data_IF_736971119572
#
_entry.id   IF_736971119572
#
_cell.length_a   1.000
_cell.length_b   1.000
_cell.length_c   1.000
_cell.angle_alpha   90.00
_cell.angle_beta   90.00
_cell.angle_gamma   90.00
#
_symmetry.space_group_name_H-M   'P 1'
#
loop_
_entity.id
_entity.type
_entity.pdbx_description
1 polymer ?
#
# COMPACT_ATOMS: atom_id res chain seq x y z
N UNK A 1 20.25 30.38 28.80
CA UNK A 1 20.92 30.31 27.39
C UNK A 1 20.76 28.63 26.98
N UNK A 2 20.28 28.10 26.61
CA UNK A 2 20.48 26.98 25.45
C UNK A 2 19.38 26.94 24.43
N UNK A 3 19.26 26.93 23.12
CA UNK A 3 20.31 27.59 22.13
C UNK A 3 19.93 26.84 21.53
N UNK A 4 19.55 26.25 20.32
CA UNK A 4 19.50 26.13 19.02
C UNK A 4 19.44 24.36 18.60
N UNK A 5 18.58 23.70 18.94
CA UNK A 5 17.96 22.28 18.06
C UNK A 5 16.78 22.67 17.72
N UNK A 6 16.28 23.47 16.99
CA UNK A 6 14.64 23.41 16.76
C UNK A 6 14.93 23.85 15.17
N UNK A 7 15.57 23.94 14.55
CA UNK A 7 16.33 24.27 12.72
C UNK A 7 16.32 23.02 12.01
N UNK A 8 16.63 21.71 12.40
CA UNK A 8 16.63 20.82 11.64
C UNK A 8 15.57 19.84 11.05
N UNK A 9 14.33 20.53 11.47
CA UNK A 9 13.00 19.68 10.86
C UNK A 9 12.34 20.71 9.58
N UNK A 10 12.71 21.82 8.98
CA UNK A 10 12.19 22.03 7.83
C UNK A 10 12.71 20.82 6.63
N UNK A 11 12.79 19.95 6.80
CA UNK A 11 12.86 18.78 5.65
C UNK A 11 12.58 19.04 4.57
N UNK A 12 13.27 20.63 4.03
CA UNK A 12 13.40 20.42 1.82
C UNK A 12 12.09 20.24 1.64
N UNK A 13 11.27 21.72 1.79
CA UNK A 13 9.74 21.42 1.07
C UNK A 13 10.18 20.87 -0.47
N UNK A 14 9.55 19.89 -0.87
CA UNK A 14 9.56 19.33 -2.53
C UNK A 14 9.74 20.44 -3.38
N UNK A 15 11.10 20.97 -3.66
CA UNK A 15 11.32 21.97 -4.79
C UNK A 15 9.89 21.96 -6.15
N UNK A 16 9.34 22.75 -6.18
CA UNK A 16 8.53 22.57 -7.29
C UNK A 16 8.80 22.58 -8.42
N UNK A 17 7.86 21.63 -9.47
CA UNK A 17 8.95 21.12 -10.43
C UNK A 17 9.16 22.03 -11.74
N UNK A 18 8.55 23.40 -11.49
CA UNK A 18 8.47 24.28 -11.98
C UNK A 18 9.70 25.02 -11.68
N UNK A 19 10.12 24.98 -10.32
CA UNK A 19 11.44 25.96 -9.55
C UNK A 19 12.46 25.17 -10.08
N UNK A 20 12.57 23.76 -10.43
CA UNK A 20 13.06 22.73 -10.69
C UNK A 20 13.59 22.99 -12.18
N UNK A 21 12.34 23.53 -13.11
CA UNK A 21 12.75 23.44 -14.04
C UNK A 21 13.25 24.59 -14.64
N UNK A 22 13.09 26.00 -13.58
CA UNK A 22 13.75 27.50 -14.28
C UNK A 22 15.04 27.72 -13.02
N UNK A 23 15.79 26.61 -12.76
CA UNK A 23 17.46 26.59 -12.72
C UNK A 23 17.98 25.67 -13.62
N UNK A 24 17.74 24.87 -14.70
CA UNK A 24 18.11 24.18 -15.60
C UNK A 24 18.19 24.78 -16.60
N UNK A 25 19.26 24.80 -17.31
CA UNK A 25 20.23 25.47 -18.53
C UNK A 25 18.72 25.55 -19.83
N UNK A 26 18.38 24.51 -19.81
CA UNK A 26 17.54 24.53 -20.53
C UNK A 26 15.91 25.40 -20.81
N UNK A 27 15.88 26.17 -19.41
CA UNK A 27 14.96 27.37 -19.43
C UNK A 27 15.76 28.56 -20.32
N UNK A 28 16.85 28.89 -19.64
CA UNK A 28 17.62 29.96 -20.11
C UNK A 28 17.83 30.18 -22.05
N UNK A 29 18.04 28.59 -22.72
CA UNK A 29 17.98 28.71 -23.80
C UNK A 29 16.78 28.51 -24.95
N UNK A 30 15.43 28.32 -23.86
CA UNK A 30 14.37 28.25 -24.54
C UNK A 30 13.63 29.48 -24.77
N UNK A 31 12.77 29.33 -26.34
CA UNK A 31 12.15 30.74 -26.74
C UNK A 31 11.13 30.98 -25.78
N UNK A 32 10.33 31.81 -25.76
CA UNK A 32 8.79 32.35 -25.03
C UNK A 32 8.12 31.49 -25.49
N UNK A 33 7.69 30.57 -26.42
CA UNK A 33 6.62 30.02 -26.48
C UNK A 33 6.86 28.27 -25.91
N UNK A 34 8.55 27.90 -26.36
CA UNK A 34 8.76 26.81 -25.36
C UNK A 34 8.94 27.07 -24.26
N UNK A 35 9.09 27.99 -23.23
CA UNK A 35 9.00 28.49 -21.67
C UNK A 35 7.52 27.91 -21.11
N UNK A 36 6.60 28.58 -22.21
CA UNK A 36 4.94 28.31 -21.78
C UNK A 36 4.81 26.28 -21.80
N UNK A 37 5.24 26.06 -22.78
CA UNK A 37 4.65 24.79 -22.92
C UNK A 37 5.80 24.27 -21.65
N UNK A 38 6.53 24.02 -21.43
CA UNK A 38 7.81 23.46 -20.06
C UNK A 38 6.83 23.97 -18.90
N UNK A 39 6.73 25.13 -18.51
CA UNK A 39 5.43 25.39 -17.61
C UNK A 39 4.52 24.71 -17.39
N UNK A 40 3.90 24.29 -18.50
CA UNK A 40 2.33 23.48 -18.45
C UNK A 40 2.78 22.12 -18.10
N UNK A 41 3.93 21.28 -18.28
CA UNK A 41 4.31 20.14 -18.28
C UNK A 41 4.86 20.13 -16.63
N UNK A 42 5.27 21.04 -16.16
CA UNK A 42 6.26 21.43 -15.08
C UNK A 42 4.79 21.03 -13.86
N UNK A 43 4.04 22.00 -14.11
CA UNK A 43 2.44 21.62 -13.15
C UNK A 43 1.25 20.68 -13.46
N UNK A 44 1.60 19.69 -14.66
CA UNK A 44 0.91 18.07 -14.60
C UNK A 44 1.73 17.98 -13.99
N UNK A 45 3.18 17.44 -14.16
CA UNK A 45 4.17 16.65 -13.44
C UNK A 45 4.00 16.47 -11.72
N UNK A 46 3.82 18.00 -10.81
CA UNK A 46 3.28 18.32 -9.73
C UNK A 46 2.22 17.57 -9.24
N UNK A 47 1.33 17.68 -9.94
CA UNK A 47 0.02 17.16 -10.01
C UNK A 47 0.05 15.78 -10.10
N UNK A 48 0.58 15.20 -10.88
CA UNK A 48 1.26 13.58 -10.75
C UNK A 48 2.08 13.09 -9.68
N UNK A 49 3.12 13.92 -9.25
CA UNK A 49 3.74 13.93 -7.91
C UNK A 49 2.96 13.58 -6.83
N UNK A 50 2.08 14.80 -6.84
CA UNK A 50 1.12 14.23 -5.32
C UNK A 50 0.35 13.26 -5.55
N UNK A 51 -0.49 12.99 -6.76
CA UNK A 51 -0.82 11.89 -6.87
C UNK A 51 -0.75 10.49 -6.18
N UNK A 52 0.88 10.48 -6.81
CA UNK A 52 1.77 9.28 -6.44
C UNK A 52 2.12 9.23 -4.94
N UNK A 53 2.46 9.89 -4.52
CA UNK A 53 2.66 10.04 -2.72
C UNK A 53 1.64 9.90 -2.34
N UNK A 54 0.24 10.17 -2.97
CA UNK A 54 -1.10 9.70 -1.41
C UNK A 54 -1.50 8.37 -2.16
N UNK A 55 -0.77 7.74 -3.33
CA UNK A 55 -1.32 6.54 -3.39
C UNK A 55 -0.16 5.12 -2.74
N UNK A 56 1.24 6.05 -2.89
CA UNK A 56 2.15 5.57 -1.90
C UNK A 56 1.44 5.39 -0.42
N UNK A 57 1.28 6.33 0.32
CA UNK A 57 1.45 6.49 1.17
C UNK A 57 -0.16 5.47 1.47
N UNK A 58 -0.90 5.41 0.92
CA UNK A 58 -2.44 4.65 1.07
C UNK A 58 -1.67 3.04 0.81
N UNK A 59 -0.48 2.78 -0.20
CA UNK A 59 0.05 1.65 -0.02
C UNK A 59 0.47 1.30 1.13
N UNK A 60 1.42 1.94 1.49
CA UNK A 60 2.21 1.86 2.44
C UNK A 60 0.99 1.40 3.68
N UNK A 61 -0.04 2.39 3.82
CA UNK A 61 -0.94 2.47 5.68
C UNK A 61 -2.02 0.42 4.92
N UNK A 62 -2.25 0.06 3.49
CA UNK A 62 -2.53 -0.98 3.47
C UNK A 62 -1.95 -2.23 3.97
N UNK A 63 -0.52 -1.87 3.42
CA UNK A 63 0.55 -2.81 3.97
C UNK A 63 0.64 -3.37 5.64
N UNK A 64 0.65 -2.17 5.89
CA UNK A 64 0.95 -2.11 7.33
C UNK A 64 -0.34 -2.49 8.29
N UNK A 65 -1.86 -2.39 7.52
CA UNK A 65 -2.82 -3.24 8.27
C UNK A 65 -3.18 -4.90 7.62
N UNK A 66 -2.16 -4.98 6.68
CA UNK A 66 -2.48 -6.42 6.30
C UNK A 66 -1.10 -7.33 7.06
N UNK A 67 -0.66 -6.95 7.59
CA UNK A 67 0.86 -7.53 8.30
C UNK A 67 0.11 -8.44 9.64
N UNK A 68 -0.17 -9.39 9.41
CA UNK A 68 -0.54 -10.42 10.39
C UNK A 68 0.56 -11.12 10.90
N UNK A 69 0.53 -10.52 12.60
CA UNK A 69 1.80 -11.31 12.74
C UNK A 69 1.71 -12.82 12.98
N UNK A 70 2.65 -13.27 12.52
CA UNK A 70 2.82 -14.99 12.39
C UNK A 70 2.96 -15.50 13.67
N UNK A 71 3.25 -15.15 14.89
CA UNK A 71 3.13 -15.32 16.22
C UNK A 71 1.60 -15.42 17.05
N UNK A 72 0.21 -14.88 16.05
CA UNK A 72 -0.60 -14.61 16.64
C UNK A 72 -1.86 -16.23 16.24
N UNK A 73 -2.18 -16.33 17.65
CA UNK A 73 -3.58 -18.02 17.78
C UNK A 73 -4.00 -18.16 15.98
N UNK A 74 -3.99 -18.99 15.71
CA UNK A 74 -4.46 -19.21 14.33
C UNK A 74 -6.21 -18.68 14.17
N UNK A 75 -6.95 -18.58 15.37
CA UNK A 75 -7.91 -17.82 15.44
C UNK A 75 -8.17 -16.48 14.99
N UNK A 76 -6.80 -15.51 15.38
CA UNK A 76 -7.27 -13.93 15.46
C UNK A 76 -6.64 -14.13 13.81
N UNK A 77 -5.62 -14.97 13.25
CA UNK A 77 -5.64 -14.93 11.62
C UNK A 77 -6.24 -15.36 11.02
N UNK A 78 -7.23 -15.74 11.19
CA UNK A 78 -9.02 -16.12 10.44
C UNK A 78 -9.64 -15.11 10.45
N UNK A 79 -9.89 -14.78 11.94
CA UNK A 79 -10.51 -13.56 11.76
C UNK A 79 -10.22 -12.01 10.81
N UNK A 80 -8.31 -11.83 10.94
CA UNK A 80 -8.19 -10.50 10.21
C UNK A 80 -8.49 -11.31 8.89
N UNK A 81 -7.98 -12.51 8.20
CA UNK A 81 -8.27 -12.87 6.93
C UNK A 81 -9.72 -12.83 6.61
N UNK A 82 -11.06 -13.11 7.67
CA UNK A 82 -12.13 -13.47 7.19
C UNK A 82 -12.41 -11.58 6.93
N UNK A 83 -11.83 -10.64 7.52
CA UNK A 83 -12.25 -8.97 7.45
C UNK A 83 -11.79 -8.64 6.15
N UNK A 84 -10.13 -9.37 5.55
CA UNK A 84 -9.77 -8.69 4.40
C UNK A 84 -10.22 -9.49 3.44
N UNK A 85 -10.85 -10.56 3.31
CA UNK A 85 -11.07 -11.33 2.09
C UNK A 85 -12.41 -11.80 2.09
N UNK A 86 -13.81 -11.02 2.22
CA UNK A 86 -14.85 -11.10 2.56
C UNK A 86 -15.54 -11.77 1.26
N UNK A 87 -15.08 -11.87 -0.08
CA UNK A 87 -15.51 -12.60 -0.84
C UNK A 87 -15.57 -14.19 -0.95
N UNK A 88 -13.91 -14.43 -0.42
CA UNK A 88 -13.60 -15.83 -0.12
C UNK A 88 -14.01 -16.49 1.03
N UNK A 89 -14.04 -15.36 2.03
CA UNK A 89 -15.13 -16.03 3.31
C UNK A 89 -16.55 -16.60 2.98
N UNK A 90 -17.04 -15.91 2.56
CA UNK A 90 -18.58 -16.29 1.81
C UNK A 90 -18.63 -17.02 1.53
N UNK A 91 -17.48 -17.45 0.37
CA UNK A 91 -17.54 -19.01 -0.30
C UNK A 91 -17.37 -19.69 0.23
N UNK A 92 -16.23 -20.20 0.86
CA UNK A 92 -15.68 -21.00 2.11
C UNK A 92 -17.09 -21.51 3.31
N UNK A 93 -17.63 -20.05 3.91
CA UNK A 93 -18.56 -20.01 4.81
C UNK A 93 -20.26 -20.78 3.55
N UNK A 94 -20.85 -20.69 2.87
CA UNK A 94 -21.87 -20.99 1.78
C UNK A 94 -21.61 -21.89 0.86
N UNK A 95 -20.06 -22.87 1.12
CA UNK A 95 -19.63 -23.89 0.46
C UNK A 95 -20.01 -24.41 1.88
N UNK A 96 -19.31 -24.26 3.16
CA UNK A 96 -19.55 -25.41 4.08
C UNK A 96 -21.18 -25.49 4.80
N UNK A 97 -22.15 -24.49 5.08
CA UNK A 97 -23.28 -24.86 4.57
C UNK A 97 -23.82 -25.35 3.78
N UNK A 98 -23.89 -25.62 2.41
CA UNK A 98 -24.27 -26.70 1.39
C UNK A 98 -23.49 -28.14 1.65
N UNK A 99 -22.43 -28.30 2.08
CA UNK A 99 -21.83 -29.94 2.52
C UNK A 99 -22.58 -30.13 3.56
N UNK A 100 -22.80 -29.61 4.60
CA UNK A 100 -23.34 -29.71 6.26
C UNK A 100 -22.66 -30.36 6.97
N UNK A 101 -22.89 -30.63 8.36
CA UNK A 101 -21.69 -30.55 9.36
C UNK A 101 -21.07 -32.05 9.36
N UNK A 102 -21.63 -33.18 8.71
CA UNK A 102 -21.29 -34.72 8.63
C UNK A 102 -20.22 -34.72 7.87
N UNK A 103 -20.44 -33.91 6.63
CA UNK A 103 -19.42 -34.09 5.77
C UNK A 103 -17.98 -33.56 6.07
N UNK A 104 -17.82 -32.29 6.36
CA UNK A 104 -17.05 -31.65 7.00
C UNK A 104 -16.13 -32.32 7.75
N UNK A 105 -16.63 -33.06 8.79
CA UNK A 105 -15.82 -33.86 9.93
C UNK A 105 -15.14 -35.30 9.06
N UNK A 106 -15.80 -35.57 8.15
CA UNK A 106 -15.13 -36.76 7.24
C UNK A 106 -13.95 -36.64 6.61
N UNK A 107 -14.29 -35.09 5.88
CA UNK A 107 -13.24 -34.78 4.90
C UNK A 107 -12.04 -33.98 5.47
N UNK A 108 -12.46 -33.11 6.72
CA UNK A 108 -11.43 -32.88 7.31
C UNK A 108 -10.23 -33.57 7.71
N UNK A 109 -10.96 -35.02 8.54
CA UNK A 109 -10.24 -35.77 8.83
C UNK A 109 -9.27 -36.46 7.66
N UNK A 110 -9.60 -37.03 6.42
CA UNK A 110 -9.06 -37.67 5.21
C UNK A 110 -7.63 -36.51 4.93
N UNK A 111 -7.89 -34.99 5.95
CA UNK A 111 -7.19 -33.90 4.91
C UNK A 111 -5.92 -33.80 6.22
N UNK A 112 -6.55 -34.07 7.13
CA UNK A 112 -5.42 -33.46 8.42
C UNK A 112 -4.09 -34.41 7.54
N UNK A 113 -3.86 -35.86 7.37
CA UNK A 113 -2.27 -36.40 7.12
C UNK A 113 -1.81 -35.14 5.84
N UNK A 114 -2.58 -34.58 5.12
CA UNK A 114 -1.46 -33.67 4.11
C UNK A 114 -1.21 -32.40 4.89
N UNK A 115 -1.62 -31.69 5.41
CA UNK A 115 -1.86 -30.56 6.67
C UNK A 115 -0.49 -30.96 7.30
N UNK A 116 -0.53 -32.05 7.82
CA UNK A 116 1.00 -32.60 8.64
C UNK A 116 2.46 -32.87 8.15
N UNK A 117 1.84 -32.76 6.76
CA UNK A 117 3.35 -32.44 5.86
C UNK A 117 3.31 -31.19 4.89
N UNK A 118 2.66 -30.22 5.12
CA UNK A 118 2.99 -29.40 4.98
C UNK A 118 3.56 -28.22 5.71
N UNK A 119 3.46 -28.67 7.06
CA UNK A 119 4.29 -28.04 8.75
C UNK A 119 5.85 -28.45 8.68
N UNK A 120 6.17 -28.99 7.91
CA UNK A 120 7.66 -29.56 7.87
C UNK A 120 8.37 -28.84 6.62
#
# INVERSE_FOLDING_TARGET
MTGAASATSEASAPLTALEALQREARWATATPQQREVLKRIALQRDRWAAARQAREQALAQRAARTSVPVDAPLAERLMVFARLHPVATAGVAGLALLLGPRKLWRYGALALPWINKLRR
#
